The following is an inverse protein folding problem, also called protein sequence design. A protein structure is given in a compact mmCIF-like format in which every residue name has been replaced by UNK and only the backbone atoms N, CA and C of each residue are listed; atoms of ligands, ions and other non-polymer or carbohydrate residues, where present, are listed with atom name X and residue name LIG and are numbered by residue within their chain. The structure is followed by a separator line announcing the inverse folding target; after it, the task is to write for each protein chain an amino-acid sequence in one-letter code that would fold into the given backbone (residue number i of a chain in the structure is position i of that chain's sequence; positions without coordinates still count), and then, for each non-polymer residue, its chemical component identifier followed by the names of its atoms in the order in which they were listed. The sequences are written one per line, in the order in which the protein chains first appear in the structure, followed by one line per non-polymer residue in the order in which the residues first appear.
data_IF_600515456231
#
_entry.id   IF_600515456231
#
_cell.length_a   1.000
_cell.length_b   1.000
_cell.length_c   1.000
_cell.angle_alpha   90.00
_cell.angle_beta   90.00
_cell.angle_gamma   90.00
#
_symmetry.space_group_name_H-M   'P 1'
#
loop_
_entity.id
_entity.type
_entity.pdbx_description
1 polymer ?
#
# COMPACT_ATOMS: atom_id res chain seq x y z
N UNK A 1 9.11 -34.45 -63.19
CA UNK A 1 10.09 -33.92 -61.78
C UNK A 1 8.90 -33.30 -60.81
N UNK A 2 8.67 -33.55 -59.94
CA UNK A 2 7.28 -33.29 -59.10
C UNK A 2 7.03 -32.09 -58.71
N UNK A 3 5.79 -31.41 -58.89
CA UNK A 3 5.43 -30.22 -58.27
C UNK A 3 5.24 -30.68 -56.89
N UNK A 4 5.83 -29.23 -55.45
CA UNK A 4 6.12 -29.22 -54.22
C UNK A 4 5.04 -27.79 -53.88
N UNK A 5 3.27 -28.36 -53.59
CA UNK A 5 3.07 -27.68 -53.39
C UNK A 5 3.01 -27.27 -51.99
N UNK A 6 3.46 -25.73 -51.34
CA UNK A 6 3.71 -25.04 -50.15
C UNK A 6 2.56 -24.88 -49.50
N UNK A 7 2.34 -25.47 -48.02
CA UNK A 7 1.59 -25.35 -46.70
C UNK A 7 1.67 -24.35 -46.26
N UNK A 8 0.54 -22.94 -46.28
CA UNK A 8 1.25 -22.00 -45.41
C UNK A 8 1.03 -22.37 -43.66
N UNK A 9 2.40 -21.32 -43.20
CA UNK A 9 2.60 -21.32 -41.49
C UNK A 9 1.62 -20.72 -40.90
N UNK A 10 0.82 -21.33 -40.49
CA UNK A 10 -0.02 -20.47 -38.90
C UNK A 10 1.08 -19.95 -37.92
N UNK A 11 1.23 -18.65 -37.72
CA UNK A 11 1.83 -18.57 -36.57
C UNK A 11 1.53 -18.80 -34.99
N UNK A 12 2.52 -19.59 -34.20
CA UNK A 12 2.12 -19.86 -33.15
C UNK A 12 1.80 -19.16 -31.74
N UNK A 13 0.56 -18.40 -31.77
CA UNK A 13 0.24 -17.99 -30.54
C UNK A 13 0.45 -18.75 -29.36
N UNK A 14 1.08 -18.63 -28.09
CA UNK A 14 1.38 -19.17 -27.25
C UNK A 14 0.67 -18.51 -26.14
N UNK A 15 -0.79 -19.05 -25.63
CA UNK A 15 -1.42 -18.93 -25.38
C UNK A 15 -0.87 -19.42 -23.39
N UNK A 16 -0.41 -18.20 -22.73
CA UNK A 16 -0.25 -18.94 -21.27
C UNK A 16 -1.34 -19.15 -20.57
N UNK A 17 -1.23 -20.89 -20.72
CA UNK A 17 -2.19 -21.34 -19.13
C UNK A 17 -1.87 -21.02 -17.94
N UNK A 18 -3.25 -20.83 -16.63
CA UNK A 18 -2.78 -20.29 -15.87
C UNK A 18 -2.22 -21.58 -15.06
N UNK A 19 -1.20 -21.57 -14.43
CA UNK A 19 -0.84 -22.63 -13.42
C UNK A 19 -1.35 -22.45 -11.84
N UNK A 20 -1.89 -23.68 -11.98
CA UNK A 20 -2.72 -23.53 -10.36
C UNK A 20 -1.45 -23.66 -9.23
N UNK A 21 -1.30 -23.01 -8.77
CA UNK A 21 -0.83 -23.16 -7.72
C UNK A 21 -0.94 -23.37 -6.17
N UNK A 22 -0.54 -24.41 -5.94
CA UNK A 22 -0.95 -24.51 -4.88
C UNK A 22 0.32 -24.32 -3.73
N UNK A 23 -0.23 -22.78 -2.66
CA UNK A 23 0.92 -22.20 -1.68
C UNK A 23 1.19 -23.10 -0.80
N UNK A 24 2.40 -23.63 -1.15
CA UNK A 24 3.40 -23.60 -0.30
C UNK A 24 3.87 -22.71 0.20
N UNK A 25 3.77 -22.55 1.90
CA UNK A 25 4.05 -21.21 3.10
C UNK A 25 5.30 -21.12 2.39
N UNK A 26 4.83 -19.16 2.07
CA UNK A 26 6.14 -18.89 0.82
C UNK A 26 6.61 -17.45 2.22
N UNK A 27 8.38 -18.24 1.36
CA UNK A 27 9.23 -17.45 2.30
C UNK A 27 9.50 -16.22 1.92
N UNK A 28 9.25 -14.53 2.79
CA UNK A 28 9.35 -13.99 2.16
C UNK A 28 10.62 -13.54 1.13
N UNK A 29 10.42 -13.33 -0.06
CA UNK A 29 11.13 -12.52 -0.87
C UNK A 29 11.57 -11.22 -0.48
N UNK A 30 13.04 -10.88 -0.59
CA UNK A 30 12.94 -9.84 -0.52
C UNK A 30 13.06 -8.95 -2.27
N UNK A 31 12.38 -7.88 -2.42
CA UNK A 31 11.60 -7.07 -3.34
C UNK A 31 11.63 -5.75 -3.00
N UNK A 32 12.66 -5.29 -4.87
CA UNK A 32 13.20 -3.89 -4.68
C UNK A 32 12.02 -3.14 -4.55
N UNK A 33 12.68 -2.00 -4.33
CA UNK A 33 11.14 -0.76 -4.70
C UNK A 33 11.35 -0.35 -6.09
N UNK A 34 10.31 -0.42 -6.78
CA UNK A 34 9.88 0.12 -8.18
C UNK A 34 9.53 1.17 -8.10
N UNK A 35 11.07 1.88 -8.99
CA UNK A 35 10.96 3.16 -8.84
C UNK A 35 11.03 3.68 -10.62
N UNK A 36 9.57 4.83 -11.13
CA UNK A 36 9.44 5.23 -12.33
C UNK A 36 10.27 6.74 -12.24
N UNK A 37 10.35 7.20 -13.63
CA UNK A 37 10.53 8.49 -13.47
C UNK A 37 9.38 9.02 -14.59
N UNK A 38 8.61 10.12 -14.47
CA UNK A 38 7.98 10.77 -15.17
C UNK A 38 8.15 12.45 -15.48
N UNK A 39 8.23 12.58 -16.41
CA UNK A 39 8.62 14.27 -17.15
C UNK A 39 7.55 14.41 -17.96
N UNK A 40 7.09 15.75 -17.19
CA UNK A 40 5.71 16.14 -17.67
C UNK A 40 6.16 17.10 -19.17
N UNK A 41 4.78 17.68 -20.04
CA UNK A 41 5.23 18.72 -20.89
C UNK A 41 5.69 19.88 -19.98
N UNK A 42 6.91 20.74 -20.94
CA UNK A 42 6.34 22.18 -20.18
C UNK A 42 5.04 22.83 -20.11
N UNK A 43 5.19 23.44 -19.05
CA UNK A 43 4.19 24.14 -18.45
C UNK A 43 3.87 25.82 -19.46
N UNK A 44 2.89 26.29 -19.87
CA UNK A 44 2.14 27.76 -20.82
C UNK A 44 3.13 28.58 -20.30
N UNK A 45 3.73 28.72 -19.13
CA UNK A 45 4.23 29.87 -18.28
C UNK A 45 5.97 29.32 -18.85
N UNK A 46 6.29 28.10 -18.98
CA UNK A 46 7.68 28.01 -19.27
C UNK A 46 7.60 28.28 -20.61
N UNK A 47 7.33 27.81 -21.57
CA UNK A 47 7.05 28.39 -23.04
C UNK A 47 7.22 29.50 -23.19
N UNK A 48 6.06 30.32 -22.55
CA UNK A 48 6.25 31.76 -22.76
C UNK A 48 7.43 32.37 -22.07
N UNK A 49 8.27 31.84 -21.37
CA UNK A 49 9.55 32.07 -21.13
C UNK A 49 10.71 31.91 -21.92
N UNK A 50 10.21 31.03 -22.84
CA UNK A 50 11.40 30.41 -23.81
C UNK A 50 11.99 29.44 -23.30
N UNK A 51 11.79 28.50 -22.21
CA UNK A 51 12.75 27.84 -21.46
C UNK A 51 12.81 26.80 -22.05
N UNK A 52 14.23 25.70 -21.44
CA UNK A 52 14.71 25.01 -22.63
C UNK A 52 14.68 23.71 -22.06
N UNK A 53 14.36 22.41 -22.63
CA UNK A 53 14.65 21.14 -21.98
C UNK A 53 15.92 20.52 -22.63
N UNK A 54 16.05 20.63 -20.42
CA UNK A 54 17.70 20.13 -19.87
C UNK A 54 17.71 18.40 -19.79
N UNK A 55 16.56 17.91 -20.62
CA UNK A 55 16.37 16.78 -20.39
C UNK A 55 16.41 15.93 -22.00
N UNK A 56 16.90 14.67 -21.87
CA UNK A 56 16.95 13.74 -23.06
C UNK A 56 16.72 12.92 -22.36
N UNK A 57 15.97 11.97 -22.80
CA UNK A 57 14.38 10.66 -22.32
C UNK A 57 15.16 9.42 -23.58
N UNK A 58 15.03 8.50 -23.17
CA UNK A 58 15.06 7.29 -23.25
C UNK A 58 14.01 6.16 -22.58
N UNK A 59 13.77 4.94 -22.66
CA UNK A 59 12.83 4.11 -21.96
C UNK A 59 13.21 3.75 -20.50
N UNK A 60 14.18 3.97 -20.08
CA UNK A 60 14.93 3.44 -18.72
C UNK A 60 15.90 4.68 -18.71
N UNK A 61 16.37 5.47 -19.28
CA UNK A 61 17.65 6.63 -18.79
C UNK A 61 16.96 7.96 -19.01
N UNK A 62 17.74 8.47 -18.14
CA UNK A 62 17.31 9.94 -18.47
C UNK A 62 18.89 10.63 -18.37
N UNK A 63 19.09 11.62 -19.00
CA UNK A 63 20.13 12.38 -19.76
C UNK A 63 20.12 13.78 -19.39
N UNK A 64 21.14 14.61 -18.83
CA UNK A 64 21.20 16.09 -19.05
C UNK A 64 21.91 16.48 -20.14
N UNK A 65 20.95 17.11 -20.73
CA UNK A 65 21.61 18.18 -21.77
C UNK A 65 22.41 19.42 -21.65
N UNK A 66 23.51 18.45 -21.51
CA UNK A 66 24.72 19.94 -20.82
C UNK A 66 24.52 21.15 -21.79
N UNK A 67 24.29 21.98 -20.79
CA UNK A 67 24.41 23.94 -21.53
C UNK A 67 25.37 24.34 -21.20
N UNK A 68 25.89 24.13 -20.07
CA UNK A 68 26.76 24.87 -19.00
C UNK A 68 27.58 24.49 -17.76
N UNK A 69 27.69 23.64 -17.47
CA UNK A 69 28.73 22.87 -16.90
C UNK A 69 29.95 21.58 -16.55
N UNK A 70 31.04 21.99 -16.03
CA UNK A 70 32.30 21.18 -16.47
C UNK A 70 32.28 19.60 -15.73
N UNK A 71 31.40 18.98 -15.75
CA UNK A 71 30.62 17.50 -15.24
C UNK A 71 30.00 16.97 -16.21
N UNK A 72 29.96 15.61 -17.00
CA UNK A 72 29.14 14.96 -17.22
C UNK A 72 28.58 14.40 -16.32
N UNK A 73 27.15 14.73 -15.45
CA UNK A 73 26.74 13.82 -14.63
C UNK A 73 26.47 12.29 -15.80
N UNK A 74 26.49 11.27 -15.30
CA UNK A 74 26.17 10.13 -16.02
C UNK A 74 24.94 9.87 -16.01
N UNK A 75 24.34 9.26 -16.94
CA UNK A 75 23.02 8.44 -16.86
C UNK A 75 22.14 8.02 -15.79
N UNK A 76 21.02 8.72 -15.19
CA UNK A 76 20.02 8.02 -14.80
C UNK A 76 19.54 7.36 -14.83
N UNK A 77 19.55 5.55 -14.49
CA UNK A 77 18.74 4.87 -15.23
C UNK A 77 17.64 4.26 -13.91
N UNK A 78 16.36 4.04 -14.52
CA UNK A 78 15.49 3.59 -13.46
C UNK A 78 14.83 2.29 -14.21
N UNK A 79 13.52 1.95 -13.42
CA UNK A 79 12.85 0.62 -13.73
C UNK A 79 11.88 1.17 -15.42
N UNK A 80 11.87 2.59 -15.31
CA UNK A 80 10.69 3.10 -16.30
C UNK A 80 10.73 4.13 -16.62
N UNK A 81 10.89 4.84 -17.48
CA UNK A 81 11.06 6.63 -17.81
C UNK A 81 10.09 7.39 -18.06
N UNK A 82 8.98 7.81 -18.20
CA UNK A 82 8.05 8.49 -19.10
C UNK A 82 8.05 9.49 -19.50
N UNK A 83 8.10 9.59 -20.95
CA UNK A 83 8.39 11.24 -21.44
C UNK A 83 6.88 12.10 -21.35
N UNK A 84 6.93 13.23 -22.02
CA UNK A 84 6.00 13.70 -22.12
C UNK A 84 4.87 13.55 -22.74
N UNK A 85 5.27 12.30 -23.73
CA UNK A 85 3.86 11.77 -24.56
C UNK A 85 3.04 11.03 -23.88
N UNK A 86 3.18 10.48 -22.72
CA UNK A 86 3.27 9.11 -22.16
C UNK A 86 1.56 9.76 -21.08
N UNK A 87 0.65 8.84 -21.35
CA UNK A 87 -0.61 9.17 -21.06
C UNK A 87 -0.79 8.69 -19.21
N UNK A 88 -1.29 9.04 -18.24
CA UNK A 88 -1.40 8.86 -17.22
C UNK A 88 -2.03 6.98 -17.05
N UNK A 89 -2.61 6.17 -18.05
CA UNK A 89 -2.96 5.16 -18.49
C UNK A 89 -1.87 4.39 -18.17
N UNK A 90 -0.95 4.88 -19.46
CA UNK A 90 0.44 4.32 -19.15
C UNK A 90 1.57 4.42 -18.48
N UNK A 91 1.09 5.37 -17.77
CA UNK A 91 2.11 5.33 -15.99
C UNK A 91 1.82 4.40 -15.19
N UNK A 92 0.40 3.64 -15.29
CA UNK A 92 -0.61 3.29 -13.99
C UNK A 92 -0.23 1.69 -14.80
N UNK A 93 -0.31 1.16 -15.72
CA UNK A 93 -0.09 -0.06 -16.75
C UNK A 93 1.06 -0.26 -15.98
N UNK A 94 2.29 0.73 -16.90
CA UNK A 94 3.99 0.26 -16.43
C UNK A 94 4.37 0.50 -15.40
N UNK A 95 4.10 1.00 -14.42
CA UNK A 95 4.52 1.53 -13.59
C UNK A 95 4.16 1.49 -11.76
N UNK A 96 2.97 0.89 -12.11
CA UNK A 96 2.32 0.63 -10.41
C UNK A 96 0.77 -0.18 -10.25
N UNK A 97 0.43 -0.77 -11.79
CA UNK A 97 -0.57 -1.82 -11.80
C UNK A 97 -0.29 -2.76 -10.85
N UNK A 98 0.83 -3.70 -11.24
CA UNK A 98 1.14 -4.78 -10.22
C UNK A 98 0.88 -4.54 -8.87
N UNK A 99 1.84 -3.27 -8.42
CA UNK A 99 1.64 -3.60 -7.30
C UNK A 99 0.48 -2.92 -6.34
N UNK A 100 -0.67 -2.08 -7.11
CA UNK A 100 -1.75 -1.67 -6.70
C UNK A 100 -2.44 -3.36 -6.55
N UNK A 101 -2.46 -4.32 -8.19
CA UNK A 101 -3.29 -5.33 -7.51
C UNK A 101 -2.58 -6.32 -6.90
N UNK A 102 -1.30 -6.34 -5.97
CA UNK A 102 -1.08 -6.82 -5.13
C UNK A 102 -2.07 -7.56 -3.77
N UNK A 103 -2.55 -6.30 -3.61
CA UNK A 103 -3.96 -5.85 -2.47
C UNK A 103 -4.49 -6.97 -2.54
N UNK A 104 -5.02 -7.30 -3.84
CA UNK A 104 -5.66 -8.13 -3.81
C UNK A 104 -5.26 -9.55 -3.64
N UNK A 105 -4.31 -9.52 -3.60
CA UNK A 105 -3.60 -10.77 -3.90
C UNK A 105 -3.06 -10.95 -2.05
N UNK A 106 -3.24 -10.43 -1.19
CA UNK A 106 -3.10 -9.95 0.25
C UNK A 106 -1.70 -9.65 0.82
N UNK A 107 -1.33 -8.50 -0.20
CA UNK A 107 0.13 -8.27 -0.07
C UNK A 107 0.39 -6.78 0.39
N UNK A 108 0.39 -6.10 0.99
CA UNK A 108 0.63 -4.51 1.62
C UNK A 108 0.80 -3.81 -0.57
N UNK A 109 -0.03 -2.86 -0.18
CA UNK A 109 1.19 -2.21 -1.18
C UNK A 109 0.83 -0.38 -1.32
N UNK A 110 1.98 0.44 -1.65
CA UNK A 110 1.90 1.19 -1.36
C UNK A 110 2.77 2.17 -3.14
N UNK A 111 1.96 3.03 -3.15
CA UNK A 111 2.18 4.33 -4.55
C UNK A 111 2.24 5.18 -4.14
N UNK A 112 3.60 6.13 -4.26
CA UNK A 112 3.37 7.17 -3.83
C UNK A 112 4.35 7.94 -5.04
N UNK A 113 3.70 9.47 -5.55
CA UNK A 113 4.63 10.18 -6.29
C UNK A 113 5.71 11.57 -4.92
N UNK A 114 6.96 11.62 -5.54
CA UNK A 114 7.95 12.37 -5.55
C UNK A 114 8.17 13.16 -6.31
N UNK A 115 8.68 14.97 -5.76
CA UNK A 115 8.93 15.39 -6.41
C UNK A 115 8.85 16.53 -6.14
N UNK A 116 9.31 18.16 -6.94
CA UNK A 116 9.23 19.44 -6.45
C UNK A 116 7.28 19.58 -6.66
N UNK A 117 7.04 20.94 -6.38
CA UNK A 117 5.94 21.37 -6.74
C UNK A 117 5.46 21.77 -8.13
N UNK A 118 4.35 21.59 -8.53
CA UNK A 118 4.06 21.78 -10.07
C UNK A 118 4.65 20.72 -11.24
N UNK A 119 5.52 19.82 -10.29
CA UNK A 119 6.01 18.50 -11.28
C UNK A 119 4.96 17.35 -11.66
N UNK A 120 3.55 17.18 -11.18
CA UNK A 120 2.82 16.47 -11.76
C UNK A 120 2.46 15.46 -10.93
N UNK A 121 2.92 15.75 -9.54
CA UNK A 121 2.44 14.90 -8.21
C UNK A 121 0.94 14.10 -8.39
N UNK A 122 0.03 15.52 -8.37
CA UNK A 122 -1.54 15.27 -7.75
C UNK A 122 -1.88 14.70 -9.17
N UNK A 123 -1.36 15.30 -10.22
CA UNK A 123 -1.81 14.94 -11.41
C UNK A 123 -1.95 13.39 -11.78
N UNK A 124 -0.61 12.95 -11.87
CA UNK A 124 -0.22 11.34 -10.80
C UNK A 124 -1.02 10.42 -10.15
N UNK A 125 -1.21 11.40 -8.92
CA UNK A 125 -1.35 10.00 -8.20
C UNK A 125 -3.02 10.18 -8.50
N UNK A 126 -3.99 11.12 -8.57
CA UNK A 126 -5.08 11.16 -9.22
C UNK A 126 -5.59 9.95 -10.25
N UNK A 127 -4.87 9.97 -11.74
CA UNK A 127 -5.24 9.14 -12.35
C UNK A 127 -4.60 7.89 -12.39
N UNK A 128 -3.61 7.66 -11.34
CA UNK A 128 -3.36 6.13 -10.85
C UNK A 128 -4.76 5.78 -9.81
N UNK A 129 -4.82 6.51 -8.88
CA UNK A 129 -6.14 6.36 -8.29
C UNK A 129 -7.49 6.03 -9.25
N UNK A 130 -7.94 6.31 -10.11
CA UNK A 130 -8.82 6.42 -11.09
C UNK A 130 -8.83 4.76 -11.73
N UNK A 131 -7.50 4.73 -12.73
CA UNK A 131 -7.22 3.21 -12.84
C UNK A 131 -6.84 2.43 -12.00
N UNK A 132 -6.31 2.13 -11.26
CA UNK A 132 -6.75 1.37 -9.70
C UNK A 132 -7.57 1.02 -9.13
N UNK A 133 -9.00 1.74 -9.37
CA UNK A 133 -10.34 1.23 -8.51
C UNK A 133 -11.17 0.75 -9.64
N UNK A 134 -11.19 1.08 -10.88
CA UNK A 134 -10.91 0.19 -12.09
C UNK A 134 -10.67 -1.10 -12.17
N UNK A 135 -9.26 -1.35 -12.35
CA UNK A 135 -9.25 -2.43 -12.26
C UNK A 135 -9.11 -3.59 -11.10
N UNK A 136 -9.35 -2.79 -9.92
CA UNK A 136 -9.83 -3.12 -8.71
C UNK A 136 -10.95 -3.64 -9.10
N UNK A 137 -12.06 -3.09 -9.32
CA UNK A 137 -13.62 -3.75 -9.48
C UNK A 137 -13.52 -4.59 -10.45
N UNK A 138 -12.79 -4.07 -11.77
CA UNK A 138 -12.79 -5.45 -12.70
C UNK A 138 -12.39 -7.06 -12.05
N UNK A 139 -11.12 -6.78 -11.59
CA UNK A 139 -10.77 -8.05 -10.62
C UNK A 139 -11.55 -8.56 -9.96
N UNK A 140 -12.38 -8.07 -8.82
CA UNK A 140 -13.60 -8.37 -8.15
C UNK A 140 -14.74 -8.93 -9.12
N UNK A 141 -15.00 -8.67 -10.24
CA UNK A 141 -15.60 -8.84 -10.48
C UNK A 141 -15.54 -10.38 -11.40
N UNK A 142 -14.30 -10.30 -12.18
CA UNK A 142 -13.66 -11.87 -12.50
C UNK A 142 -13.27 -12.81 -11.62
N UNK A 143 -13.68 -12.75 -10.56
CA UNK A 143 -13.27 -13.46 -9.00
C UNK A 143 -14.66 -13.95 -8.52
N UNK A 144 -15.24 -14.82 -9.16
CA UNK A 144 -16.89 -14.77 -8.23
C UNK A 144 -16.65 -15.94 -6.89
N UNK A 145 -15.36 -17.05 -6.95
CA UNK A 145 -15.33 -17.84 -5.87
C UNK A 145 -14.81 -17.00 -4.74
N UNK A 146 -14.30 -15.82 -4.50
CA UNK A 146 -14.05 -14.92 -3.58
C UNK A 146 -15.55 -13.73 -3.17
N UNK A 147 -15.40 -14.00 -1.49
CA UNK A 147 -16.21 -12.03 -1.20
C UNK A 147 -14.70 -11.28 -1.14
N UNK A 148 -15.20 -9.99 -1.10
CA UNK A 148 -14.04 -8.93 -1.25
C UNK A 148 -14.87 -7.58 -0.28
N UNK A 149 -14.54 -7.36 0.85
CA UNK A 149 -15.12 -6.53 1.46
C UNK A 149 -14.10 -5.24 1.79
N UNK A 150 -13.95 -3.81 1.64
CA UNK A 150 -13.26 -2.76 1.18
C UNK A 150 -13.38 -1.67 2.20
N UNK A 151 -12.49 -1.18 2.99
CA UNK A 151 -12.69 -0.07 3.48
C UNK A 151 -12.12 1.41 3.18
N UNK A 152 -12.26 2.37 3.95
CA UNK A 152 -11.30 3.36 2.24
C UNK A 152 -11.38 4.04 4.36
N UNK A 153 -9.98 5.15 4.16
CA UNK A 153 -10.03 6.25 4.51
C UNK A 153 -8.54 7.04 4.27
N UNK A 154 -9.01 8.60 4.53
CA UNK A 154 -7.98 9.40 3.97
C UNK A 154 -7.54 10.25 5.14
N UNK A 155 -6.23 10.70 5.19
CA UNK A 155 -5.27 11.62 5.91
C UNK A 155 -4.65 12.40 5.54
N UNK A 156 -4.57 13.64 5.71
CA UNK A 156 -3.58 14.59 5.48
C UNK A 156 -2.18 15.16 6.40
N UNK A 157 -1.62 15.25 6.09
CA UNK A 157 -0.33 15.24 7.31
C UNK A 157 0.42 16.90 6.65
N UNK A 158 -0.19 17.46 7.67
CA UNK A 158 0.34 19.17 7.45
C UNK A 158 1.01 19.87 8.26
N UNK A 159 2.07 20.62 8.47
CA UNK A 159 3.24 21.09 9.37
C UNK A 159 3.20 20.12 10.84
N UNK A 160 3.51 18.52 10.04
CA UNK A 160 3.36 17.30 11.47
C UNK A 160 2.17 17.16 12.20
N UNK A 161 0.89 17.74 12.05
CA UNK A 161 -0.34 17.63 12.35
C UNK A 161 -0.87 16.22 11.50
N UNK A 162 -1.55 15.54 11.51
CA UNK A 162 -2.59 14.59 10.98
C UNK A 162 -3.94 14.86 11.16
N UNK A 163 -4.72 15.20 10.15
CA UNK A 163 -6.11 15.69 10.00
C UNK A 163 -7.01 14.32 9.12
N UNK A 164 -8.35 13.96 9.85
CA UNK A 164 -9.02 13.19 8.86
C UNK A 164 -9.73 13.39 7.74
N UNK A 165 -9.25 13.43 6.62
CA UNK A 165 -10.15 14.49 5.51
C UNK A 165 -11.38 13.54 5.09
N UNK A 166 -12.04 12.66 5.80
CA UNK A 166 -13.69 12.21 5.89
C UNK A 166 -14.44 12.75 6.67
N UNK A 167 -13.33 13.13 8.40
CA UNK A 167 -14.86 13.47 9.09
C UNK A 167 -13.63 14.88 9.75
N UNK A 168 -14.17 16.13 9.39
CA UNK A 168 -13.42 17.08 10.03
C UNK A 168 -14.08 17.61 11.53
N UNK A 169 -14.22 16.81 12.26
CA UNK A 169 -13.97 16.66 14.03
C UNK A 169 -12.43 17.78 14.38
N UNK A 170 -13.24 18.29 15.07
CA UNK A 170 -12.11 19.65 15.61
C UNK A 170 -10.29 19.33 16.06
N UNK A 171 -9.99 18.33 15.88
CA UNK A 171 -9.11 17.76 16.33
C UNK A 171 -7.87 16.57 15.68
N UNK A 172 -6.55 17.19 16.18
CA UNK A 172 -5.62 16.33 15.11
C UNK A 172 -5.55 14.92 15.91
N UNK A 173 -5.20 14.01 14.87
CA UNK A 173 -5.44 12.60 14.74
C UNK A 173 -3.97 12.25 15.79
N UNK A 174 -3.87 11.37 16.91
CA UNK A 174 -2.52 10.89 17.33
C UNK A 174 -2.19 9.95 16.84
N UNK A 175 -0.61 9.42 16.98
CA UNK A 175 0.03 8.51 16.37
C UNK A 175 -0.19 7.26 17.65
N UNK A 176 -0.61 6.11 17.77
CA UNK A 176 -0.40 4.92 18.65
C UNK A 176 0.79 3.68 17.72
N UNK A 177 1.56 3.13 18.86
CA UNK A 177 2.12 1.58 18.24
C UNK A 177 1.29 0.71 18.74
N UNK A 178 0.73 0.19 17.56
CA UNK A 178 0.09 -1.54 18.36
C UNK A 178 1.10 -2.60 18.09
N UNK A 179 1.29 -3.32 19.16
CA UNK A 179 1.73 -4.42 18.73
C UNK A 179 1.75 -5.56 17.76
N UNK A 180 0.45 -5.84 17.13
CA UNK A 180 0.59 -6.26 16.32
C UNK A 180 0.45 -5.72 14.70
N UNK A 181 -0.27 -4.39 14.49
CA UNK A 181 -0.28 -3.84 13.55
C UNK A 181 0.37 -2.54 12.95
N UNK A 182 1.34 -2.41 14.02
CA UNK A 182 2.53 -1.35 14.00
C UNK A 182 1.91 0.16 14.50
N UNK A 183 2.59 1.15 13.85
CA UNK A 183 1.77 2.31 13.65
C UNK A 183 0.33 2.65 13.12
N UNK A 184 -0.55 3.02 14.17
CA UNK A 184 -1.88 3.35 13.95
C UNK A 184 -2.32 4.80 13.90
N UNK A 185 -3.26 5.45 13.16
CA UNK A 185 -3.70 6.60 13.31
C UNK A 185 -4.79 6.54 14.34
N UNK A 186 -5.13 6.85 15.36
CA UNK A 186 -6.10 6.65 16.66
C UNK A 186 -7.44 7.49 16.13
N UNK A 187 -8.93 6.86 16.26
CA UNK A 187 -9.90 7.71 15.38
C UNK A 187 -10.00 8.13 13.84
N UNK A 188 -9.08 7.53 13.17
CA UNK A 188 -9.00 7.67 11.75
C UNK A 188 -10.51 6.74 11.58
N UNK A 189 -11.38 7.82 10.96
CA UNK A 189 -12.95 7.45 10.32
C UNK A 189 -12.16 6.51 8.97
N UNK A 190 -12.71 5.10 9.18
CA UNK A 190 -12.66 4.26 8.53
C UNK A 190 -14.49 4.07 7.96
N UNK A 191 -14.43 3.91 6.65
CA UNK A 191 -15.64 4.09 5.80
C UNK A 191 -16.00 2.88 4.98
N UNK A 192 -16.70 1.85 5.44
CA UNK A 192 -16.95 0.44 4.17
C UNK A 192 -17.41 1.49 2.75
N UNK A 193 -17.01 0.60 1.91
CA UNK A 193 -17.42 0.97 0.71
C UNK A 193 -18.85 0.30 0.06
N UNK A 194 -19.36 0.60 -0.13
CA UNK A 194 -20.53 -0.32 -0.68
C UNK A 194 -20.64 -0.47 -2.22
N UNK A 195 -20.26 0.39 -2.88
CA UNK A 195 -19.76 -0.31 -4.59
C UNK A 195 -18.87 1.00 -5.13
N UNK A 196 -18.77 0.21 -6.42
CA UNK A 196 -17.97 1.29 -7.62
C UNK A 196 -18.01 2.79 -7.12
N UNK A 197 -19.13 3.22 -7.45
CA UNK A 197 -19.38 4.41 -7.44
C UNK A 197 -19.12 5.57 -6.00
N UNK A 198 -19.28 4.45 -4.91
CA UNK A 198 -19.67 4.70 -3.34
C UNK A 198 -17.44 4.99 -3.44
N UNK A 199 -17.10 4.29 -3.79
CA UNK A 199 -15.64 4.53 -3.76
C UNK A 199 -15.21 5.82 -4.35
N UNK A 200 -15.71 5.53 -5.69
CA UNK A 200 -14.98 7.23 -6.72
C UNK A 200 -15.51 8.49 -5.97
N UNK A 201 -16.97 8.39 -5.53
CA UNK A 201 -17.40 9.55 -4.63
C UNK A 201 -16.47 9.68 -3.43
N UNK A 202 -15.96 8.86 -2.22
CA UNK A 202 -14.81 9.11 -1.67
C UNK A 202 -13.63 9.59 -1.98
N UNK A 203 -12.70 9.40 -3.03
CA UNK A 203 -11.90 9.84 -3.98
C UNK A 203 -12.19 10.97 -4.47
N UNK A 204 -13.27 11.42 -4.63
CA UNK A 204 -13.71 12.79 -5.04
C UNK A 204 -14.44 14.02 -4.13
N UNK A 205 -14.49 13.39 -3.11
CA UNK A 205 -14.56 13.98 -1.86
C UNK A 205 -13.08 14.13 -0.80
N UNK A 206 -12.58 13.39 -1.32
CA UNK A 206 -10.81 13.85 -0.87
C UNK A 206 -9.85 14.73 -2.07
N UNK A 207 -10.46 15.06 -3.16
CA UNK A 207 -9.44 15.82 -4.22
C UNK A 207 -10.67 17.31 -4.13
N UNK A 208 -11.79 17.16 -3.21
CA UNK A 208 -12.29 18.53 -3.73
C UNK A 208 -11.88 19.39 -2.18
N UNK A 209 -11.43 18.49 -1.13
CA UNK A 209 -11.00 18.71 -0.09
C UNK A 209 -9.01 19.43 -0.27
N UNK A 210 -8.71 18.73 -1.12
CA UNK A 210 -7.29 19.23 -1.20
C UNK A 210 -7.67 20.25 -1.88
N UNK A 211 -8.38 20.59 -2.79
CA UNK A 211 -8.60 21.66 -3.96
C UNK A 211 -9.06 22.75 -3.13
N UNK A 212 -9.44 23.18 -1.91
CA UNK A 212 -10.06 24.34 -1.11
C UNK A 212 -8.80 24.49 -0.16
N UNK A 213 -8.28 23.49 0.37
CA UNK A 213 -6.76 23.96 0.83
C UNK A 213 -5.76 24.76 0.18
N UNK A 214 -5.99 24.97 -1.67
CA UNK A 214 -5.17 25.64 -2.14
C UNK A 214 -5.87 26.57 -2.79
N UNK A 215 -7.10 27.21 -2.28
CA UNK A 215 -7.86 28.69 -2.55
C UNK A 215 -7.51 29.65 -1.55
N UNK A 216 -7.76 28.87 -0.45
CA UNK A 216 -7.26 29.64 1.32
C UNK A 216 -6.04 30.18 1.59
N UNK A 217 -5.65 31.00 0.78
CA UNK A 217 -4.76 32.41 1.45
C UNK A 217 -3.51 31.54 1.22
N UNK A 218 -2.63 30.40 1.18
CA UNK A 218 -1.61 29.74 1.01
C UNK A 218 -1.59 28.71 0.02
N UNK A 219 -0.36 28.21 -0.22
CA UNK A 219 -0.62 27.19 -1.55
C UNK A 219 -0.08 25.92 0.06
N UNK A 220 -1.49 25.64 0.39
CA UNK A 220 -1.76 24.61 1.50
C UNK A 220 -1.05 23.06 0.63
N UNK A 221 -2.01 22.86 -0.38
CA UNK A 221 -1.52 21.35 -1.09
C UNK A 221 -0.11 20.78 -1.64
N UNK A 222 0.46 22.19 -2.00
CA UNK A 222 2.14 21.93 -1.97
C UNK A 222 3.35 21.30 -0.62
N UNK A 223 2.26 22.11 0.37
CA UNK A 223 2.76 21.72 1.51
C UNK A 223 2.67 20.95 2.60
N UNK A 224 1.21 19.71 2.15
CA UNK A 224 0.39 19.26 3.03
C UNK A 224 0.90 17.52 2.44
N UNK A 225 1.38 16.51 2.82
CA UNK A 225 0.94 14.77 2.41
C UNK A 225 -0.22 14.90 2.53
N UNK A 226 -0.86 13.80 1.17
CA UNK A 226 -2.19 13.26 1.33
C UNK A 226 -2.28 11.64 1.39
N UNK A 227 -2.71 11.01 2.26
CA UNK A 227 -2.69 9.28 1.95
C UNK A 227 -4.08 9.01 2.09
N UNK A 228 -4.07 8.71 1.03
CA UNK A 228 -5.29 7.65 0.97
C UNK A 228 -5.40 6.02 1.36
N UNK A 229 -5.88 5.60 1.84
CA UNK A 229 -5.97 4.09 2.34
C UNK A 229 -7.50 3.00 1.73
N UNK A 230 -6.85 2.22 1.03
CA UNK A 230 -8.06 1.04 0.79
C UNK A 230 -7.69 -0.21 1.42
N UNK A 231 -8.60 -0.80 2.52
CA UNK A 231 -8.12 -1.71 3.12
C UNK A 231 -9.36 -2.73 2.60
N UNK A 232 -8.47 -3.97 1.95
CA UNK A 232 -9.21 -4.86 1.39
C UNK A 232 -9.14 -6.28 2.23
N UNK A 233 -10.49 -7.04 2.07
CA UNK A 233 -10.08 -8.15 3.17
C UNK A 233 -11.12 -8.74 2.01
N UNK A 234 -10.43 -10.29 1.89
CA UNK A 234 -10.51 -10.89 0.47
C UNK A 234 -10.89 -12.44 1.37
N UNK A 235 -12.23 -13.53 1.17
CA UNK A 235 -12.45 -14.77 1.32
C UNK A 235 -12.92 -15.26 0.70
N UNK A 236 -12.79 -16.94 0.74
CA UNK A 236 -12.85 -17.54 0.04
C UNK A 236 -14.08 -17.99 0.35
N UNK A 237 -15.28 -18.24 -0.30
CA UNK A 237 -16.69 -18.62 -0.57
C UNK A 237 -17.14 -20.02 -0.16
N UNK A 238 -16.04 -20.93 -0.13
CA UNK A 238 -16.32 -22.30 -0.24
C UNK A 238 -15.72 -22.52 1.38
N UNK A 239 -16.50 -23.89 1.84
CA UNK A 239 -16.75 -24.57 2.87
C UNK A 239 -15.63 -25.36 3.24
N UNK A 240 -14.15 -25.21 2.67
CA UNK A 240 -13.38 -26.05 2.58
C UNK A 240 -12.40 -26.21 4.20
N UNK A 241 -13.24 -26.10 5.49
CA UNK A 241 -12.86 -26.13 6.18
C UNK A 241 -11.33 -25.63 7.03
N UNK A 242 -10.72 -24.83 5.63
CA UNK A 242 -9.51 -24.10 5.80
C UNK A 242 -10.24 -22.49 5.09
N UNK A 243 -10.80 -21.66 5.55
CA UNK A 243 -10.97 -20.64 4.65
C UNK A 243 -9.90 -20.21 5.00
N UNK A 244 -9.32 -19.62 3.58
CA UNK A 244 -8.43 -18.40 3.22
C UNK A 244 -8.62 -17.33 3.19
N UNK A 245 -8.59 -16.21 4.24
CA UNK A 245 -8.90 -14.91 4.44
C UNK A 245 -8.05 -14.05 4.40
N UNK A 246 -7.62 -13.32 3.48
CA UNK A 246 -6.52 -12.40 3.29
C UNK A 246 -6.89 -10.88 3.88
N UNK A 247 -5.83 -9.75 4.16
CA UNK A 247 -6.17 -8.49 4.53
C UNK A 247 -4.92 -7.74 4.22
N UNK A 248 -5.00 -7.21 2.90
CA UNK A 248 -4.02 -6.09 2.65
C UNK A 248 -4.19 -4.69 2.64
N UNK A 249 -3.50 -3.73 2.59
CA UNK A 249 -3.68 -2.27 2.10
C UNK A 249 -3.28 -1.82 1.09
N UNK A 250 -4.46 -0.95 -0.12
CA UNK A 250 -3.15 -0.11 -0.85
C UNK A 250 -3.21 1.17 -0.28
N UNK A 251 -2.30 2.09 0.12
CA UNK A 251 -2.06 3.19 0.40
C UNK A 251 -1.45 4.15 -0.77
N UNK A 252 -2.04 4.95 -1.39
CA UNK A 252 -2.01 6.23 -2.75
C UNK A 252 -1.64 7.18 -1.65
N UNK A 253 -0.34 7.77 -1.73
CA UNK A 253 -0.33 8.98 -2.07
C UNK A 253 0.84 9.90 -2.51
N UNK A 254 0.25 11.30 -2.00
CA UNK A 254 0.72 12.11 -2.81
C UNK A 254 1.42 13.20 -1.77
N UNK A 255 2.69 13.34 -1.80
CA UNK A 255 3.67 13.85 -0.77
C UNK A 255 3.47 15.39 -1.61
N UNK A 256 4.30 16.40 -0.32
CA UNK A 256 4.36 17.54 -0.20
C UNK A 256 5.74 18.14 -1.74
N UNK A 257 5.72 19.20 -2.04
CA UNK A 257 6.67 19.41 -2.43
C UNK A 257 8.08 19.47 -1.85
N UNK A 258 9.26 18.70 -2.98
CA UNK A 258 10.19 18.28 -2.28
C UNK A 258 11.41 19.34 -2.53
N UNK A 259 11.25 21.01 -2.76
CA UNK A 259 11.97 21.89 -3.43
C UNK A 259 12.13 22.45 -1.60
N UNK A 260 13.08 23.05 -1.29
CA UNK A 260 13.58 23.83 -0.25
C UNK A 260 13.37 25.57 0.01
N UNK A 261 12.01 25.31 0.93
CA UNK A 261 11.72 26.47 1.31
C UNK A 261 12.33 27.70 1.27
N UNK A 262 13.97 27.68 1.75
CA UNK A 262 14.63 28.70 1.17
C UNK A 262 14.57 29.52 -0.22
N UNK A 263 14.56 28.54 -0.96
CA UNK A 263 13.88 29.52 -2.37
C UNK A 263 12.75 30.30 -2.52
N UNK A 264 12.05 30.11 -1.25
CA UNK A 264 10.67 31.14 -1.23
C UNK A 264 10.76 32.49 -0.72
N UNK A 265 10.97 33.23 -1.42
CA UNK A 265 11.04 34.92 -0.33
C UNK A 265 9.82 34.63 0.45
N UNK A 266 9.71 34.25 1.80
CA UNK A 266 9.01 34.39 2.77
C UNK A 266 9.70 34.33 4.12
N UNK A 267 8.40 35.15 4.84
CA UNK A 267 8.33 35.79 6.16
C UNK A 267 8.72 34.63 7.36
N UNK A 268 8.96 35.60 8.41
CA UNK A 268 9.59 34.08 9.16
C UNK A 268 8.39 33.22 9.80
N UNK A 269 7.57 33.76 10.23
CA UNK A 269 6.22 32.04 10.39
C UNK A 269 6.50 31.49 9.23
N UNK A 270 6.11 31.89 8.38
CA UNK A 270 6.83 30.68 6.90
C UNK A 270 7.68 30.48 6.42
N UNK A 271 8.89 30.66 7.64
CA UNK A 271 10.36 29.58 7.27
C UNK A 271 10.30 28.65 8.73
N UNK A 272 9.41 29.46 9.73
CA UNK A 272 9.02 27.92 10.96
C UNK A 272 8.25 27.17 10.20
N UNK A 273 6.97 27.46 9.56
CA UNK A 273 6.04 26.15 8.73
C UNK A 273 7.25 25.68 7.49
N UNK A 274 7.97 26.23 7.21
CA UNK A 274 8.66 25.35 5.85
C UNK A 274 10.17 24.78 6.47
N UNK A 275 10.34 24.77 7.60
CA UNK A 275 11.36 23.58 8.19
C UNK A 275 10.44 22.55 8.83
N UNK A 276 9.26 22.68 9.02
CA UNK A 276 8.57 21.29 9.69
C UNK A 276 7.97 20.57 8.01
N UNK A 277 7.88 21.21 7.41
CA UNK A 277 7.63 20.59 5.83
C UNK A 277 8.67 19.96 5.33
N UNK A 278 9.53 20.70 5.25
CA UNK A 278 10.80 19.87 4.80
C UNK A 278 11.44 19.02 6.21
N UNK A 279 11.21 18.83 7.19
CA UNK A 279 11.16 17.82 8.46
C UNK A 279 10.79 16.83 7.53
N UNK A 280 9.52 16.31 7.41
CA UNK A 280 8.55 14.81 6.96
C UNK A 280 9.69 14.31 5.64
N UNK A 281 9.66 15.45 4.68
CA UNK A 281 10.76 14.57 3.38
C UNK A 281 11.91 14.55 3.71
N UNK A 282 12.96 15.49 4.10
CA UNK A 282 14.28 15.07 4.89
C UNK A 282 14.33 13.96 5.48
N UNK A 283 13.74 13.34 6.72
CA UNK A 283 13.61 12.43 6.89
C UNK A 283 13.13 11.57 6.10
N UNK A 284 11.97 11.15 5.25
CA UNK A 284 11.82 10.34 4.32
C UNK A 284 13.44 10.02 3.55
N UNK A 285 13.76 11.24 2.78
CA UNK A 285 14.96 11.07 1.99
C UNK A 285 16.38 10.30 2.89
N UNK A 286 16.98 10.49 4.18
CA UNK A 286 17.29 9.89 4.99
C UNK A 286 17.08 8.61 5.61
N UNK A 287 15.63 8.23 5.57
CA UNK A 287 15.21 7.01 5.24
C UNK A 287 15.68 5.93 4.64
N UNK A 288 15.43 6.50 3.26
CA UNK A 288 16.06 6.05 2.14
C UNK A 288 17.16 6.07 1.95
N UNK A 289 18.16 6.71 2.39
CA UNK A 289 20.01 6.33 1.88
C UNK A 289 20.41 5.68 3.25
N UNK A 290 19.76 5.64 4.27
CA UNK A 290 19.97 4.36 5.36
C UNK A 290 19.63 3.20 4.90
N UNK A 291 18.72 2.65 4.21
CA UNK A 291 18.06 1.84 3.43
C UNK A 291 18.69 1.24 2.45
N UNK A 292 19.31 2.56 1.66
CA UNK A 292 20.04 1.87 0.40
C UNK A 292 21.25 1.59 0.17
N UNK A 293 22.46 1.70 1.63
CA UNK A 293 23.57 1.38 0.99
C UNK A 293 23.46 -0.33 2.15
N UNK A 294 22.42 -1.12 2.31
CA UNK A 294 22.53 -2.30 2.32
C UNK A 294 23.12 -2.63 3.83
N UNK A 295 23.50 -1.54 4.37
CA UNK A 295 23.99 -1.44 5.86
C UNK A 295 23.22 -1.37 7.39
N UNK A 296 22.33 -2.61 7.11
CA UNK A 296 20.96 -2.99 8.22
C UNK A 296 21.45 -2.56 9.54
N UNK A 297 22.72 -2.50 9.59
CA UNK A 297 23.43 -2.00 11.11
C UNK A 297 23.59 -1.00 11.45
N UNK A 298 22.17 -0.04 11.60
CA UNK A 298 22.08 1.28 12.30
C UNK A 298 20.65 2.03 12.25
N UNK A 299 20.20 2.38 13.28
CA UNK A 299 18.95 3.01 13.59
C UNK A 299 18.40 3.58 12.78
N UNK A 300 17.08 3.35 12.11
CA UNK A 300 16.89 4.08 10.77
C UNK A 300 15.35 4.98 11.83
N UNK A 301 15.35 6.38 11.52
CA UNK A 301 14.93 7.21 12.15
C UNK A 301 13.64 7.44 11.51
N UNK A 302 12.50 6.46 11.72
CA UNK A 302 11.19 6.05 11.06
C UNK A 302 10.23 7.13 12.17
N UNK A 303 10.83 7.30 13.35
CA UNK A 303 9.96 8.25 13.99
C UNK A 303 10.05 9.49 14.36
N UNK A 304 10.99 10.17 14.08
CA UNK A 304 11.38 11.85 13.29
C UNK A 304 10.91 12.77 12.64
N UNK A 305 10.12 11.92 12.10
CA UNK A 305 8.14 12.32 11.32
C UNK A 305 7.13 11.64 11.07
N UNK A 306 6.08 12.43 11.21
CA UNK A 306 4.94 11.32 11.14
C UNK A 306 4.47 10.86 10.16
N UNK A 307 5.12 11.41 8.72
CA UNK A 307 5.20 10.24 7.41
C UNK A 307 6.14 9.24 7.36
N UNK A 308 7.17 9.57 7.71
CA UNK A 308 7.63 7.89 7.45
C UNK A 308 7.41 7.34 8.87
N UNK A 309 6.93 7.17 10.17
CA UNK A 309 5.96 6.32 11.01
C UNK A 309 5.21 5.69 10.22
N UNK A 310 3.93 6.48 9.36
CA UNK A 310 2.96 6.35 8.68
C UNK A 310 3.45 5.29 7.60
N UNK A 311 4.49 5.48 7.00
CA UNK A 311 4.88 4.65 5.37
C UNK A 311 6.19 3.80 5.89
N UNK A 312 6.28 3.14 7.09
CA UNK A 312 7.23 2.41 8.31
C UNK A 312 7.26 1.10 7.09
N UNK A 313 6.19 0.94 6.73
CA UNK A 313 5.93 -0.38 6.28
C UNK A 313 6.32 -0.68 4.86
N UNK A 314 6.16 0.41 3.97
CA UNK A 314 6.37 0.71 2.84
C UNK A 314 8.03 1.30 2.27
N UNK A 315 8.98 0.97 3.33
CA UNK A 315 10.19 1.80 3.24
C UNK A 315 11.41 0.68 4.25
N UNK A 316 11.51 -0.20 3.46
CA UNK A 316 12.23 -1.38 4.09
C UNK A 316 11.23 -2.94 5.06
N UNK A 317 9.55 -2.38 4.96
CA UNK A 317 8.74 -3.37 5.69
C UNK A 317 7.91 -4.26 4.80
N UNK A 318 6.87 -4.57 5.15
CA UNK A 318 6.04 -5.74 4.77
C UNK A 318 4.95 -4.99 3.64
N UNK A 319 5.60 -4.38 2.73
CA UNK A 319 4.68 -3.87 1.85
C UNK A 319 5.68 -3.69 0.17
N UNK A 320 4.59 -4.29 -0.70
CA UNK A 320 5.18 -4.06 -2.02
C UNK A 320 5.04 -2.47 -2.38
N UNK A 321 5.81 -1.68 -3.07
CA UNK A 321 6.62 -0.35 -2.49
C UNK A 321 6.59 0.09 -4.64
N UNK A 322 5.89 1.46 -5.07
CA UNK A 322 6.06 1.92 -6.42
C UNK A 322 6.40 3.36 -5.83
N UNK A 323 7.68 3.59 -6.37
CA UNK A 323 7.65 5.37 -6.25
C UNK A 323 7.39 6.04 -7.95
N UNK A 324 6.75 6.89 -7.92
CA UNK A 324 6.51 8.12 -9.06
C UNK A 324 7.83 9.20 -9.17
N UNK A 325 8.60 9.34 -9.07
CA UNK A 325 8.96 10.45 -9.60
C UNK A 325 9.23 11.50 -10.55
N UNK A 326 8.09 12.47 -10.09
CA UNK A 326 7.55 13.46 -11.43
C UNK A 326 8.67 14.69 -11.33
N UNK A 327 9.21 15.39 -12.65
CA UNK A 327 9.48 16.20 -12.53
C UNK A 327 9.79 17.04 -13.70
N UNK A 328 9.99 18.25 -14.37
CA UNK A 328 10.05 18.94 -15.01
C UNK A 328 10.94 18.75 -16.16
N UNK A 329 10.88 18.89 -17.06
CA UNK A 329 11.52 19.55 -18.56
C UNK A 329 12.40 20.16 -18.18
N UNK A 330 12.14 21.61 -17.86
CA UNK A 330 12.82 23.01 -17.88
C UNK A 330 13.67 23.33 -17.25
N UNK A 331 14.87 23.54 -17.61
CA UNK A 331 16.52 24.11 -17.77
C UNK A 331 16.05 25.47 -16.26
N UNK A 332 15.31 25.89 -16.12
CA UNK A 332 15.10 26.36 -14.83
C UNK A 332 14.61 25.51 -13.58
N UNK A 333 14.35 24.35 -14.04
CA UNK A 333 14.22 23.62 -12.83
C UNK A 333 15.14 22.48 -12.68
N UNK A 334 16.14 22.46 -13.41
CA UNK A 334 17.62 21.44 -13.40
C UNK A 334 17.74 20.96 -12.49
N UNK A 335 17.99 21.88 -11.16
CA UNK A 335 18.74 21.70 -9.67
C UNK A 335 17.54 20.94 -9.20
N UNK A 336 16.21 21.31 -9.18
CA UNK A 336 14.85 20.23 -8.35
C UNK A 336 15.35 18.86 -9.16
N UNK A 337 14.65 18.70 -10.07
CA UNK A 337 15.00 17.69 -10.91
C UNK A 337 16.47 16.64 -10.61
N UNK A 338 17.27 17.04 -10.66
CA UNK A 338 19.01 16.41 -10.23
C UNK A 338 18.27 16.00 -8.49
N UNK A 339 17.33 16.66 -7.76
CA UNK A 339 17.67 16.23 -6.29
C UNK A 339 16.35 15.07 -6.88
N UNK A 340 15.52 15.06 -7.33
CA UNK A 340 14.85 14.14 -7.13
C UNK A 340 15.32 12.66 -7.89
N UNK A 341 15.91 13.17 -9.29
CA UNK A 341 16.56 11.89 -9.89
C UNK A 341 17.02 11.21 -8.99
N UNK A 342 18.37 11.81 -7.83
CA UNK A 342 19.42 11.14 -6.78
C UNK A 342 18.32 10.73 -5.66
N UNK A 343 17.36 11.37 -5.26
CA UNK A 343 16.23 10.66 -4.46
C UNK A 343 15.96 9.33 -4.86
N UNK A 344 15.74 9.24 -6.40
CA UNK A 344 15.16 7.63 -6.81
C UNK A 344 16.52 6.95 -7.08
N UNK A 345 17.48 6.94 -7.53
CA UNK A 345 18.68 6.20 -7.48
C UNK A 345 18.69 5.33 -6.38
N UNK A 346 18.50 6.26 -4.92
CA UNK A 346 18.98 5.33 -3.69
C UNK A 346 17.54 4.45 -3.28
N UNK A 347 16.61 4.88 -3.97
CA UNK A 347 15.21 4.58 -3.76
C UNK A 347 14.76 3.35 -4.03
N UNK A 348 15.48 2.83 -5.44
CA UNK A 348 15.41 1.73 -6.32
C UNK A 348 16.36 1.25 -5.61
N UNK A 349 17.43 1.39 -4.36
CA UNK A 349 17.94 0.34 -4.02
C UNK A 349 17.63 -0.20 -2.68
N UNK A 350 16.84 0.39 -2.13
CA UNK A 350 15.94 -0.16 -0.88
C UNK A 350 14.86 -1.51 -1.31
N UNK A 351 15.50 -2.64 -0.58
CA UNK A 351 14.63 -3.77 -0.23
C UNK A 351 13.56 -3.86 0.49
N UNK A 352 12.30 -4.30 0.25
CA UNK A 352 11.40 -4.40 0.96
C UNK A 352 10.70 -5.95 1.14
N UNK A 353 10.12 -6.64 2.08
CA UNK A 353 10.30 -7.92 2.80
C UNK A 353 8.74 -7.87 2.54
N UNK A 354 7.96 -8.04 1.67
CA UNK A 354 6.50 -8.25 0.82
C UNK A 354 5.96 -9.71 1.73
N UNK A 355 5.07 -9.71 2.44
CA UNK A 355 4.37 -10.80 2.67
C UNK A 355 3.00 -11.05 2.50
N UNK A 356 2.27 -11.86 2.44
CA UNK A 356 1.07 -12.67 1.97
C UNK A 356 0.45 -12.74 3.49
N UNK A 357 -0.33 -11.60 3.90
CA UNK A 357 -1.15 -11.45 4.95
C UNK A 357 -2.31 -12.42 4.91
N UNK A 358 -2.19 -13.20 5.32
CA UNK A 358 -3.29 -14.46 5.79
C UNK A 358 -4.02 -14.46 7.18
N UNK A 359 -5.18 -14.33 7.36
CA UNK A 359 -6.01 -14.37 8.48
C UNK A 359 -6.39 -15.53 8.78
N UNK A 360 -5.43 -15.78 9.64
CA UNK A 360 -5.63 -17.24 10.04
C UNK A 360 -7.17 -17.04 11.33
N UNK A 361 -8.28 -17.75 11.04
CA UNK A 361 -9.21 -16.99 12.17
C UNK A 361 -8.90 -17.63 13.56
N UNK A 362 -8.27 -18.69 13.48
CA UNK A 362 -7.80 -19.31 14.79
C UNK A 362 -6.72 -18.68 15.73
N UNK A 363 -6.08 -17.56 15.17
CA UNK A 363 -5.27 -16.82 15.90
C UNK A 363 -6.55 -15.44 16.59
N UNK A 364 -7.33 -14.76 15.58
CA UNK A 364 -8.67 -14.13 15.91
C UNK A 364 -9.19 -14.46 16.93
N UNK A 365 -10.13 -15.79 16.27
CA UNK A 365 -10.91 -16.62 17.76
C UNK A 365 -10.38 -16.75 18.53
N UNK A 366 -9.05 -17.49 18.89
CA UNK A 366 -7.91 -17.46 20.65
C UNK A 366 -7.95 -16.00 21.04
N UNK A 367 -7.69 -15.03 20.02
CA UNK A 367 -7.48 -13.57 20.65
C UNK A 367 -8.94 -13.08 21.08
N UNK A 368 -10.13 -13.24 20.68
CA UNK A 368 -11.26 -12.92 20.77
C UNK A 368 -11.69 -14.17 22.25
N UNK A 369 -11.16 -15.21 22.34
CA UNK A 369 -11.39 -15.86 23.35
C UNK A 369 -10.80 -15.61 24.74
N UNK A 370 -9.25 -15.09 24.27
CA UNK A 370 -8.86 -14.47 25.90
C UNK A 370 -9.34 -13.30 26.06
N UNK A 371 -9.79 -12.39 25.16
CA UNK A 371 -10.40 -10.99 25.76
C UNK A 371 -11.50 -11.72 26.49
N UNK A 372 -12.24 -12.35 25.92
CA UNK A 372 -13.68 -12.80 27.04
C UNK A 372 -12.92 -13.36 28.03
N UNK A 373 -12.35 -14.31 28.25
CA UNK A 373 -11.76 -15.05 29.75
C UNK A 373 -11.22 -13.96 30.29
N UNK A 374 -10.31 -12.69 30.16
CA UNK A 374 -9.46 -12.29 30.91
C UNK A 374 -10.65 -10.84 31.40
N UNK A 375 -11.93 -10.47 30.70
CA UNK A 375 -13.27 -9.99 30.69
C UNK A 375 -14.03 -10.77 32.30
N UNK A 376 -14.43 -12.03 31.75
CA UNK A 376 -14.82 -12.92 32.87
C UNK A 376 -13.51 -12.87 34.32
N UNK A 377 -12.52 -12.93 33.82
CA UNK A 377 -11.54 -13.31 35.29
C UNK A 377 -11.69 -11.80 35.80
N UNK A 378 -11.46 -10.26 35.67
CA UNK A 378 -11.92 -9.47 36.08
C UNK A 378 -13.28 -9.30 36.67
N UNK A 379 -14.36 -9.57 35.89
CA UNK A 379 -15.70 -9.69 36.57
C UNK A 379 -15.96 -10.89 37.92
N UNK A 380 -14.91 -11.72 38.04
CA UNK A 380 -15.07 -12.37 38.85
C UNK A 380 -14.41 -12.32 40.43
N UNK A 381 -13.25 -11.26 40.05
CA UNK A 381 -12.11 -10.60 41.16
C UNK A 381 -13.22 -9.01 41.69
N UNK A 382 -14.31 -8.84 40.79
CA UNK A 382 -15.12 -8.04 41.95
C UNK A 382 -15.87 -8.14 42.65
N UNK A 383 -16.13 -8.19 43.93
CA UNK A 383 -16.99 -8.77 44.63
C UNK A 383 -18.13 -8.14 44.88
N UNK A 384 -19.26 -8.06 44.71
CA UNK A 384 -20.58 -7.65 45.54
C UNK A 384 -20.91 -8.67 46.47
N UNK A 385 -21.07 -8.55 47.45
CA UNK A 385 -21.09 -9.72 48.52
C UNK A 385 -22.13 -10.03 48.96
N UNK A 386 -23.50 -9.86 48.11
CA UNK A 386 -24.84 -10.05 47.73
C UNK A 386 -25.33 -11.51 47.36
N UNK A 387 -24.45 -11.57 46.32
CA UNK A 387 -25.10 -12.46 45.09
C UNK A 387 -24.40 -13.91 45.29
N UNK A 388 -23.81 -14.24 46.52
CA UNK A 388 -22.41 -15.22 46.83
C UNK A 388 -22.97 -16.62 47.02
N UNK A 389 -24.89 -17.05 47.22
CA UNK A 389 -24.90 -18.42 47.29
C UNK A 389 -25.61 -18.92 45.41
N UNK A 390 -26.21 -17.62 45.31
CA UNK A 390 -26.63 -17.76 43.98
C UNK A 390 -25.77 -18.03 42.80
N UNK A 391 -24.44 -17.35 42.80
CA UNK A 391 -23.70 -17.28 41.94
C UNK A 391 -22.42 -18.47 41.93
N UNK A 392 -22.20 -19.29 43.22
CA UNK A 392 -21.71 -20.61 43.11
C UNK A 392 -22.81 -21.84 42.84
N UNK A 393 -23.74 -21.64 42.60
CA UNK A 393 -24.86 -22.88 42.34
C UNK A 393 -24.64 -22.22 40.84
N UNK A 394 -24.78 -21.46 39.97
CA UNK A 394 -24.78 -21.36 38.59
C UNK A 394 -22.97 -21.60 37.93
N UNK A 395 -22.44 -21.46 38.81
CA UNK A 395 -20.74 -21.57 38.23
C UNK A 395 -20.39 -23.12 38.51
N UNK A 396 -21.28 -23.87 39.41
CA UNK A 396 -21.18 -25.33 39.04
C UNK A 396 -21.90 -26.19 38.43
N UNK A 397 -23.22 -25.69 37.66
CA UNK A 397 -23.95 -25.82 36.40
C UNK A 397 -23.63 -25.53 35.43
N UNK A 398 -22.17 -24.72 34.79
CA UNK A 398 -21.49 -23.90 33.94
C UNK A 398 -20.54 -24.66 33.69
N UNK A 399 -19.62 -25.56 34.92
CA UNK A 399 -18.74 -26.45 34.87
C UNK A 399 -19.10 -27.94 34.33
N UNK A 400 -20.24 -27.98 34.71
CA UNK A 400 -21.13 -29.42 33.99
C UNK A 400 -21.03 -29.50 32.96
N UNK A 401 -22.09 -28.59 32.29
CA UNK A 401 -21.79 -28.40 30.94
C UNK A 401 -20.53 -28.09 30.35
N UNK A 402 -19.26 -27.64 30.62
CA UNK A 402 -18.00 -27.52 30.14
C UNK A 402 -17.77 -29.19 29.86
N UNK A 403 -17.40 -29.65 30.68
CA UNK A 403 -17.32 -31.10 30.99
C UNK A 403 -17.95 -32.35 30.37
N UNK A 404 -19.76 -31.49 30.09
CA UNK A 404 -20.47 -32.29 28.84
C UNK A 404 -19.97 -31.79 27.80
N UNK A 405 -19.94 -31.16 27.41
CA UNK A 405 -18.96 -30.33 26.02
C UNK A 405 -17.66 -30.88 25.38
N UNK A 406 -17.00 -30.85 26.58
CA UNK A 406 -15.41 -31.35 26.44
C UNK A 406 -15.55 -32.88 26.00
N UNK A 407 -16.74 -33.99 26.25
CA UNK A 407 -16.80 -34.72 26.07
C UNK A 407 -17.49 -35.09 24.42
N UNK A 408 -18.42 -34.19 24.25
CA UNK A 408 -19.42 -34.88 22.77
C UNK A 408 -17.84 -33.96 22.06
N UNK A 409 -17.21 -33.09 22.56
CA UNK A 409 -16.17 -32.50 21.33
C UNK A 409 -15.00 -33.36 21.13
N UNK A 410 -14.60 -34.34 22.03
CA UNK A 410 -14.26 -35.46 22.17
C UNK A 410 -14.09 -36.70 21.19
N UNK A 411 -15.38 -36.79 21.76
CA UNK A 411 -16.40 -37.81 20.23
C UNK A 411 -16.32 -37.81 18.93
N UNK A 412 -16.94 -36.62 18.82
CA UNK A 412 -16.89 -36.21 17.44
C UNK A 412 -15.23 -35.99 16.75
N UNK A 413 -14.52 -35.10 17.40
CA UNK A 413 -12.99 -35.66 17.18
C UNK A 413 -12.70 -36.80 16.81
N UNK A 414 -12.67 -38.03 17.20
CA UNK A 414 -12.88 -38.98 17.15
C UNK A 414 -13.53 -40.09 16.04
N UNK A 415 -14.77 -39.24 15.59
CA UNK A 415 -15.26 -39.35 14.52
C UNK A 415 -14.83 -39.14 13.02
N UNK A 416 -14.65 -37.94 13.44
CA UNK A 416 -13.62 -36.85 12.27
C UNK A 416 -12.26 -38.13 11.92
N UNK A 417 -11.42 -37.89 12.61
CA UNK A 417 -10.26 -39.13 12.74
C UNK A 417 -10.69 -40.31 11.77
N UNK A 418 -11.92 -41.24 12.45
CA UNK A 418 -12.55 -42.57 11.82
C UNK A 418 -12.49 -42.10 10.44
N UNK A 419 -13.47 -41.02 10.24
CA UNK A 419 -14.21 -40.28 8.58
C UNK A 419 -12.85 -40.27 7.64
N UNK A 420 -11.97 -39.77 8.19
CA UNK A 420 -10.60 -38.90 7.34
C UNK A 420 -9.96 -40.53 6.90
N UNK A 421 -9.16 -41.29 8.13
CA UNK A 421 -8.99 -42.81 7.72
C UNK A 421 -9.57 -43.26 5.85
N UNK A 422 -10.94 -43.50 6.76
CA UNK A 422 -12.15 -44.05 5.71
C UNK A 422 -11.70 -43.54 4.37
N UNK A 423 -12.03 -42.28 3.87
CA UNK A 423 -11.52 -41.71 3.14
C UNK A 423 -10.24 -42.07 2.49
N UNK A 424 -9.00 -42.01 3.44
CA UNK A 424 -7.44 -42.15 2.56
C UNK A 424 -7.16 -43.16 2.43
N UNK A 425 -8.28 -44.30 2.67
CA UNK A 425 -8.17 -46.18 2.28
C UNK A 425 -8.96 -46.14 0.79
N UNK A 426 -9.75 -45.30 0.79
CA UNK A 426 -10.56 -45.33 -0.18
C UNK A 426 -10.31 -44.57 -1.54
N UNK A 427 -9.29 -43.36 -1.53
CA UNK A 427 -8.43 -42.87 -1.88
C UNK A 427 -7.56 -43.79 -2.49
N UNK A 428 -6.69 -44.55 -1.41
CA UNK A 428 -5.50 -45.71 -2.01
C UNK A 428 -6.20 -46.86 -2.94
N UNK A 429 -7.70 -47.17 -2.57
CA UNK A 429 -7.83 -48.36 -3.59
C UNK A 429 -8.26 -47.99 -4.60
N UNK A 430 -9.04 -46.65 -4.81
CA UNK A 430 -9.10 -46.00 -6.13
C UNK A 430 -7.73 -45.97 -7.34
N UNK A 431 -6.90 -45.63 -6.31
CA UNK A 431 -5.89 -45.24 -6.85
C UNK A 431 -5.22 -46.88 -7.40
N UNK A 432 -5.48 -47.81 -6.82
CA UNK A 432 -4.89 -49.42 -7.43
C UNK A 432 -5.83 -50.16 -8.62
N UNK A 433 -7.17 -49.92 -8.32
CA UNK A 433 -8.18 -49.97 -9.43
C UNK A 433 -7.87 -49.64 -10.91
N UNK A 434 -6.97 -48.45 -11.15
CA UNK A 434 -6.60 -47.81 -12.25
C UNK A 434 -4.83 -47.84 -12.84
N UNK A 435 -4.30 -49.00 -12.60
CA UNK A 435 -2.63 -49.18 -12.92
C UNK A 435 -3.85 -51.20 -13.21
#
# INVERSE_FOLDING_TARGET
MRMAIGTPRTPSSKIRRAQSCTPSRSRGHDEKILVTVRVRPLSTREQAAYDLIAWEIDEHTIVSKNLNHDRPTGPYTFDRVFDQRSTTRNVYNEGARDVALSALSGINATIFAYGQTSSGKTYTMKGIAENAIQDIYHHIQIAPEREFALKFSALEIYNETVVDLLNREPGPLRLLDDPEKGTIVDKLTEETVKDDKHLRNLFSICEAQRQVGETALNDKSSRSHQIIKLTIESSLRENSGRIKSFIASLNLVDLAGSERTSQTNADGTRLKEGSHINRSLLTLTTVIRKLSGGRKNGHIPYRDSKLTRILQPALGGNARTAIICTISPALSHVEQSRNTLSFATSAKEVTNNAQVNMVVEEKILVKQLQLKVAKLEAELQSPDPSASSSLKTLLMEKELKIKKMEREMNEIKRQRDIAQSQLEQEISARKEMKV
#
